data_IF_649408071034
#
_entry.id   IF_649408071034
#
_cell.length_a   1.000
_cell.length_b   1.000
_cell.length_c   1.000
_cell.angle_alpha   90.00
_cell.angle_beta   90.00
_cell.angle_gamma   90.00
#
_symmetry.space_group_name_H-M   'P 1'
#
loop_
_entity.id
_entity.type
_entity.pdbx_description
1 polymer ?
#
# COMPACT_ATOMS: atom_id res chain seq x y z
N UNK A 1 -8.10 9.90 15.04
CA UNK A 1 -8.01 9.02 14.12
C UNK A 1 -8.55 7.70 14.86
N UNK A 2 -9.43 6.50 14.08
CA UNK A 2 -10.44 5.77 14.68
C UNK A 2 -9.37 4.35 15.05
N UNK A 3 -9.36 3.89 15.96
CA UNK A 3 -8.90 2.93 17.02
C UNK A 3 -9.65 1.68 15.81
N UNK A 4 -9.33 0.29 15.32
CA UNK A 4 -9.67 -0.84 14.89
C UNK A 4 -10.00 -2.05 15.74
N UNK A 5 -10.43 -2.42 15.85
CA UNK A 5 -10.66 -3.87 17.15
C UNK A 5 -10.91 -5.16 16.19
N UNK A 6 -9.16 -5.01 15.23
CA UNK A 6 -9.21 -5.86 14.16
C UNK A 6 -8.47 -7.04 14.63
N UNK A 7 -8.24 -8.12 14.58
CA UNK A 7 -7.33 -8.75 14.38
C UNK A 7 -6.29 -9.12 12.69
N UNK A 8 -4.73 -8.98 13.32
CA UNK A 8 -3.70 -8.68 12.60
C UNK A 8 -3.93 -9.85 11.28
N UNK A 9 -3.33 -9.89 9.68
CA UNK A 9 -4.01 -10.59 8.61
C UNK A 9 -5.45 -11.41 8.53
N UNK A 10 -6.54 -11.07 9.72
CA UNK A 10 -7.89 -10.86 8.90
C UNK A 10 -7.95 -10.42 7.60
N UNK A 11 -9.52 -10.93 7.45
CA UNK A 11 -10.14 -10.50 6.04
C UNK A 11 -10.35 -9.01 6.51
N UNK A 12 -10.59 -8.40 7.26
CA UNK A 12 -11.26 -7.52 7.60
C UNK A 12 -9.51 -6.02 7.85
N UNK A 13 -8.73 -7.23 8.02
CA UNK A 13 -7.67 -6.31 8.87
C UNK A 13 -6.97 -6.08 7.16
N UNK A 14 -7.10 -6.89 5.85
CA UNK A 14 -6.70 -6.41 4.46
C UNK A 14 -7.36 -5.46 3.80
N UNK A 15 -8.87 -5.77 4.13
CA UNK A 15 -9.88 -4.40 3.54
C UNK A 15 -9.63 -3.30 4.16
N UNK A 16 -8.89 -3.00 5.63
CA UNK A 16 -8.73 -1.57 5.99
C UNK A 16 -7.53 -1.42 5.20
N UNK A 17 -6.55 -2.20 4.78
CA UNK A 17 -5.22 -1.39 3.70
C UNK A 17 -5.59 -1.60 2.65
N UNK A 18 -6.35 -1.85 1.59
CA UNK A 18 -7.06 -1.75 0.26
C UNK A 18 -6.56 -0.13 0.05
N UNK A 19 -5.50 -0.07 -1.09
CA UNK A 19 -5.78 0.77 -1.97
C UNK A 19 -4.56 1.76 -0.78
N UNK A 20 -3.88 1.70 0.39
CA UNK A 20 -2.94 2.39 1.12
C UNK A 20 -1.64 2.30 1.41
N UNK A 21 -0.89 2.96 1.20
CA UNK A 21 0.42 3.00 1.38
C UNK A 21 0.79 2.27 2.80
N UNK A 22 1.28 0.99 2.89
CA UNK A 22 1.60 0.14 4.32
C UNK A 22 3.23 0.54 4.52
N UNK A 23 3.77 0.11 5.60
CA UNK A 23 4.86 0.22 6.62
C UNK A 23 6.05 -0.32 6.00
N UNK A 24 5.06 -2.27 5.59
CA UNK A 24 6.40 -2.65 4.89
C UNK A 24 6.60 -2.49 3.25
N UNK A 25 6.09 -1.33 2.63
CA UNK A 25 6.50 -0.57 1.76
C UNK A 25 7.23 0.64 1.78
N UNK A 26 7.60 0.90 2.98
CA UNK A 26 7.60 2.11 2.86
C UNK A 26 9.18 2.31 2.65
N UNK A 27 10.00 1.49 2.30
CA UNK A 27 11.81 0.76 1.93
C UNK A 27 11.35 1.56 0.13
N UNK A 28 10.38 0.91 -0.18
CA UNK A 28 10.34 1.27 -1.80
C UNK A 28 9.81 2.66 -2.29
N UNK A 29 8.80 3.37 -1.27
CA UNK A 29 8.97 4.70 -1.80
C UNK A 29 9.65 5.58 -1.37
N UNK A 30 10.50 5.23 -0.37
CA UNK A 30 11.79 6.03 0.00
C UNK A 30 13.14 6.23 -0.28
N UNK A 31 12.81 4.96 -1.02
CA UNK A 31 14.38 4.89 -2.15
C UNK A 31 14.34 5.84 -2.76
N UNK A 32 15.72 6.61 -2.84
CA UNK A 32 15.85 8.04 -3.89
C UNK A 32 17.26 7.92 -4.42
N UNK A 33 17.38 6.91 -4.62
CA UNK A 33 18.61 7.05 -5.90
C UNK A 33 18.25 7.36 -7.10
N UNK A 34 19.22 8.32 -7.39
CA UNK A 34 19.36 8.54 -8.54
C UNK A 34 18.39 9.93 -8.49
N UNK A 35 17.16 10.42 -7.31
CA UNK A 35 16.98 11.77 -7.16
C UNK A 35 15.42 11.50 -7.85
N UNK A 36 14.85 10.34 -7.93
CA UNK A 36 13.69 10.20 -8.85
C UNK A 36 12.65 8.49 -7.61
N UNK A 37 11.76 8.51 -7.76
CA UNK A 37 11.08 7.46 -7.69
C UNK A 37 11.98 6.52 -8.65
N UNK A 38 11.86 5.33 -7.60
CA UNK A 38 12.55 3.81 -8.30
C UNK A 38 11.24 3.29 -9.33
N UNK A 39 11.48 2.15 -9.86
CA UNK A 39 11.00 1.67 -11.07
C UNK A 39 9.95 0.68 -9.66
N UNK A 40 10.31 0.49 -8.82
CA UNK A 40 9.55 -0.48 -7.86
C UNK A 40 8.64 0.82 -6.80
N UNK A 41 9.19 1.67 -6.90
CA UNK A 41 8.28 2.48 -6.09
C UNK A 41 6.91 2.82 -6.79
N UNK A 42 7.31 3.21 -8.59
CA UNK A 42 6.19 3.30 -9.33
C UNK A 42 5.22 2.38 -9.80
N UNK A 43 5.79 1.05 -9.77
CA UNK A 43 4.99 -0.36 -9.62
C UNK A 43 3.68 -0.35 -8.36
N UNK A 44 4.67 -0.32 -7.37
CA UNK A 44 3.84 -0.07 -5.77
C UNK A 44 2.61 1.30 -5.85
N UNK A 45 3.44 1.99 -6.77
CA UNK A 45 2.22 3.22 -6.68
C UNK A 45 0.71 2.30 -7.71
N UNK A 46 1.19 2.46 -8.73
CA UNK A 46 0.11 1.81 -9.73
C UNK A 46 -0.69 0.52 -9.36
N UNK A 47 -0.16 -0.26 -8.15
CA UNK A 47 -0.96 -1.40 -7.93
C UNK A 47 -2.02 -0.77 -6.58
N UNK A 48 -1.30 0.35 -6.15
CA UNK A 48 -2.32 0.93 -4.87
C UNK A 48 -3.67 1.57 -5.64
N UNK A 49 -3.46 2.57 -6.70
CA UNK A 49 -4.50 3.06 -7.37
C UNK A 49 -5.27 2.26 -8.13
N UNK A 50 -5.06 1.18 -8.65
CA UNK A 50 -6.19 -0.11 -9.15
C UNK A 50 -6.73 -0.83 -8.19
N UNK A 51 -6.53 -0.82 -6.74
CA UNK A 51 -7.01 -1.12 -5.77
C UNK A 51 -7.71 -0.15 -5.14
N UNK A 52 -7.65 1.19 -5.31
CA UNK A 52 -8.40 2.15 -5.08
C UNK A 52 -9.56 1.74 -6.05
N UNK A 53 -9.39 1.53 -7.65
CA UNK A 53 -10.29 1.97 -8.54
C UNK A 53 -11.41 0.89 -8.63
N UNK A 54 -10.53 -0.56 -8.47
CA UNK A 54 -11.24 -1.55 -8.37
C UNK A 54 -12.08 -1.77 -7.28
N UNK A 55 -11.87 -1.80 -6.17
CA UNK A 55 -11.98 -2.07 -4.70
C UNK A 55 -11.69 -3.58 -4.52
N UNK A 56 -10.49 -3.81 -4.72
CA UNK A 56 -10.13 -5.48 -4.27
C UNK A 56 -8.51 -5.34 -4.54
N UNK A 57 -7.99 -6.34 -4.34
CA UNK A 57 -6.38 -6.63 -4.25
C UNK A 57 -6.30 -7.23 -5.81
N UNK A 58 -4.87 -6.84 -6.31
CA UNK A 58 -4.57 -7.33 -7.81
C UNK A 58 -3.63 -8.57 -7.39
#
# INVERSE_FOLDING_TARGET
>A
MIWHDVEQNSEEWELLRLGKATASNFGLIMANEGGAFGEPAKRYALQIALEQIKGCKI
#
